data_IF_911919479571
#
_entry.id   IF_911919479571
#
_cell.length_a   1.000
_cell.length_b   1.000
_cell.length_c   1.000
_cell.angle_alpha   90.00
_cell.angle_beta   90.00
_cell.angle_gamma   90.00
#
_symmetry.space_group_name_H-M   'P 1'
#
loop_
_entity.id
_entity.type
_entity.pdbx_description
1 polymer ?
#
# COMPACT_ATOMS: atom_id res chain seq x y z
N UNK A 1 20.96 -35.05 -53.46
CA UNK A 1 20.43 -36.57 -53.50
C UNK A 1 19.89 -37.02 -52.04
N UNK A 2 18.46 -37.52 -52.12
CA UNK A 2 17.82 -37.84 -51.18
C UNK A 2 17.02 -37.30 -50.26
N UNK A 3 15.94 -37.20 -49.76
CA UNK A 3 14.64 -37.49 -50.45
C UNK A 3 13.76 -38.53 -49.25
N UNK A 4 13.13 -37.04 -48.31
CA UNK A 4 12.18 -37.89 -47.67
C UNK A 4 11.91 -38.49 -46.54
N UNK A 5 10.64 -37.96 -45.49
CA UNK A 5 9.67 -38.69 -44.97
C UNK A 5 8.96 -37.69 -43.87
N UNK A 6 7.65 -36.79 -44.39
CA UNK A 6 6.89 -36.62 -43.45
C UNK A 6 6.23 -38.26 -42.74
N UNK A 7 5.98 -38.01 -41.63
CA UNK A 7 5.11 -38.54 -40.95
C UNK A 7 4.19 -37.60 -39.68
N UNK A 8 3.10 -37.54 -39.98
CA UNK A 8 1.70 -36.89 -39.45
C UNK A 8 1.16 -37.66 -38.26
N UNK A 9 1.07 -37.58 -36.68
CA UNK A 9 0.03 -38.32 -36.19
C UNK A 9 -0.58 -37.14 -35.63
N UNK A 10 -1.89 -36.75 -36.44
CA UNK A 10 -2.73 -36.30 -35.72
C UNK A 10 -3.60 -37.20 -34.32
N UNK A 11 -3.36 -36.29 -32.89
CA UNK A 11 -4.22 -37.33 -32.20
C UNK A 11 -5.41 -36.11 -31.41
N UNK A 12 -6.63 -36.05 -32.51
CA UNK A 12 -7.90 -35.37 -31.40
C UNK A 12 -7.96 -36.00 -29.84
N UNK A 13 -8.01 -35.08 -28.95
CA UNK A 13 -8.37 -35.14 -28.06
C UNK A 13 -9.87 -34.43 -27.84
N UNK A 14 -10.69 -35.55 -27.33
CA UNK A 14 -12.66 -35.59 -27.60
C UNK A 14 -12.72 -34.83 -26.06
N UNK A 15 -13.28 -33.57 -26.11
CA UNK A 15 -13.94 -33.10 -24.69
C UNK A 15 -15.02 -34.02 -24.71
N UNK A 16 -15.15 -34.51 -23.04
CA UNK A 16 -15.81 -34.79 -21.85
C UNK A 16 -16.61 -34.14 -21.34
N UNK A 17 -17.35 -33.38 -21.65
CA UNK A 17 -18.50 -32.58 -20.60
C UNK A 17 -19.12 -33.49 -19.66
N UNK A 18 -18.51 -33.26 -18.61
CA UNK A 18 -20.30 -33.97 -17.61
C UNK A 18 -21.24 -33.24 -17.22
N UNK A 19 -22.39 -34.12 -17.62
CA UNK A 19 -24.01 -33.26 -17.66
C UNK A 19 -24.13 -33.58 -16.67
N UNK A 20 -25.00 -32.67 -15.52
CA UNK A 20 -25.82 -32.98 -14.36
C UNK A 20 -25.81 -32.28 -13.23
N UNK A 21 -25.90 -31.11 -13.43
CA UNK A 21 -26.43 -30.34 -11.76
C UNK A 21 -27.88 -30.15 -12.30
N UNK A 22 -29.31 -30.65 -11.22
CA UNK A 22 -30.75 -30.69 -11.39
C UNK A 22 -30.62 -28.90 -10.68
N UNK A 23 -31.32 -28.36 -11.09
CA UNK A 23 -32.03 -27.23 -10.27
C UNK A 23 -33.16 -27.78 -9.18
N UNK A 24 -33.14 -27.80 -7.70
CA UNK A 24 -34.41 -27.99 -7.17
C UNK A 24 -34.60 -26.73 -6.51
N UNK A 25 -35.73 -25.88 -7.36
CA UNK A 25 -36.49 -25.17 -6.75
C UNK A 25 -37.31 -25.32 -5.66
N UNK A 26 -37.27 -24.91 -4.23
CA UNK A 26 -38.43 -25.24 -3.44
C UNK A 26 -38.98 -23.38 -2.74
N UNK A 27 -40.03 -23.63 -3.17
CA UNK A 27 -41.06 -22.94 -2.87
C UNK A 27 -41.04 -22.63 -1.41
N UNK A 28 -40.75 -21.27 -1.02
CA UNK A 28 -41.22 -20.88 0.64
C UNK A 28 -42.70 -20.06 0.47
N UNK A 29 -43.16 -20.85 1.30
CA UNK A 29 -45.11 -20.35 1.57
C UNK A 29 -44.50 -19.38 2.63
N UNK A 30 -45.50 -18.41 2.40
CA UNK A 30 -45.91 -17.13 3.69
C UNK A 30 -47.05 -17.52 4.25
N UNK A 31 -46.49 -17.41 5.38
CA UNK A 31 -47.59 -17.71 6.61
C UNK A 31 -47.63 -16.22 7.56
N UNK A 32 -48.37 -15.49 7.29
CA UNK A 32 -48.55 -14.05 8.34
C UNK A 32 -49.60 -14.58 9.61
N UNK A 33 -48.95 -14.53 10.73
CA UNK A 33 -49.99 -14.40 11.94
C UNK A 33 -49.52 -13.07 12.83
N UNK A 34 -50.36 -12.33 13.04
CA UNK A 34 -50.88 -10.98 13.96
C UNK A 34 -50.98 -11.78 15.40
N UNK A 35 -50.66 -11.40 16.63
CA UNK A 35 -51.08 -11.32 17.52
C UNK A 35 -51.12 -10.35 18.25
N UNK A 36 -52.16 -9.28 18.46
CA UNK A 36 -51.79 -8.62 19.42
C UNK A 36 -51.80 -8.80 20.62
N UNK A 37 -51.08 -8.10 22.04
CA UNK A 37 -51.63 -8.44 23.15
C UNK A 37 -51.05 -6.91 23.70
N UNK A 38 -52.12 -6.62 23.90
CA UNK A 38 -52.65 -5.51 24.87
C UNK A 38 -52.31 -5.97 26.91
N UNK A 39 -51.56 -5.47 27.44
CA UNK A 39 -51.36 -5.57 29.17
C UNK A 39 -51.59 -3.75 29.46
N UNK A 40 -52.36 -3.34 29.39
CA UNK A 40 -52.86 -2.53 30.91
C UNK A 40 -51.93 -2.61 32.08
N UNK A 41 -51.57 -1.74 32.48
CA UNK A 41 -51.02 -1.60 34.16
C UNK A 41 -51.62 -0.28 33.96
N UNK A 42 -52.61 0.17 34.78
CA UNK A 42 -53.21 1.15 35.79
C UNK A 42 -51.85 1.84 36.77
N UNK A 43 -51.25 2.86 37.07
CA UNK A 43 -51.02 3.29 38.38
C UNK A 43 -51.05 5.05 38.35
N UNK A 44 -51.74 5.25 39.12
CA UNK A 44 -51.92 6.80 40.41
C UNK A 44 -51.04 7.67 39.92
N UNK A 45 -52.21 8.79 39.49
CA UNK A 45 -51.64 10.06 39.70
C UNK A 45 -50.98 10.28 40.99
N UNK A 46 -50.03 11.01 41.22
CA UNK A 46 -49.83 12.24 42.23
C UNK A 46 -48.91 13.35 41.07
N UNK A 47 -49.87 14.64 41.74
CA UNK A 47 -49.13 15.69 41.60
C UNK A 47 -48.28 16.03 42.24
N UNK A 48 -47.19 17.24 41.79
CA UNK A 48 -46.49 17.58 42.30
C UNK A 48 -45.82 18.62 41.59
N UNK A 49 -46.13 19.77 41.63
CA UNK A 49 -45.58 21.02 40.83
C UNK A 49 -44.37 21.51 41.37
N UNK A 50 -43.62 21.44 40.34
CA UNK A 50 -42.14 21.90 40.33
C UNK A 50 -41.80 22.59 38.64
N UNK A 51 -41.95 23.67 39.47
CA UNK A 51 -41.07 24.89 38.35
C UNK A 51 -40.34 24.24 36.78
N UNK A 52 -40.53 24.77 35.81
CA UNK A 52 -39.83 24.35 34.71
C UNK A 52 -38.08 26.03 34.68
N UNK A 53 -37.47 25.34 34.35
CA UNK A 53 -36.01 25.91 34.17
C UNK A 53 -36.18 26.22 33.03
N UNK A 54 -36.00 27.28 31.84
CA UNK A 54 -36.04 28.25 30.86
C UNK A 54 -35.00 27.29 30.11
N UNK A 55 -35.69 26.97 29.10
CA UNK A 55 -35.16 26.20 28.01
C UNK A 55 -33.32 26.92 27.78
N UNK A 56 -32.26 27.02 27.92
CA UNK A 56 -31.70 27.10 26.97
C UNK A 56 -31.79 26.86 25.42
N UNK A 57 -32.25 27.34 24.47
CA UNK A 57 -31.91 27.46 22.69
C UNK A 57 -30.67 27.34 22.68
N UNK A 58 -30.04 25.99 22.88
CA UNK A 58 -28.87 25.71 21.84
C UNK A 58 -28.60 26.32 20.77
N UNK A 59 -27.85 27.58 20.77
CA UNK A 59 -27.56 28.48 19.75
C UNK A 59 -27.01 27.07 18.22
N UNK A 60 -27.92 27.06 17.22
CA UNK A 60 -27.49 26.28 15.62
C UNK A 60 -25.65 26.64 15.75
N UNK A 61 -24.61 25.51 16.07
CA UNK A 61 -23.74 25.44 15.26
C UNK A 61 -23.15 26.20 14.50
N UNK A 62 -22.63 26.73 14.25
CA UNK A 62 -22.49 27.52 13.13
C UNK A 62 -21.94 26.68 12.33
N UNK A 63 -22.01 26.00 11.38
CA UNK A 63 -21.29 25.28 10.32
C UNK A 63 -20.16 26.00 10.28
N UNK A 64 -18.62 25.61 10.32
CA UNK A 64 -17.77 26.85 9.76
C UNK A 64 -17.66 26.32 8.60
N UNK A 65 -17.84 27.34 7.50
CA UNK A 65 -17.27 27.03 6.00
C UNK A 65 -15.95 26.56 6.02
N UNK A 66 -15.48 25.71 4.84
CA UNK A 66 -14.52 24.81 4.57
C UNK A 66 -13.59 26.12 4.40
N UNK A 67 -12.50 26.22 5.07
CA UNK A 67 -11.09 27.55 4.72
C UNK A 67 -11.03 27.87 3.27
N UNK A 68 -11.66 28.80 2.73
CA UNK A 68 -10.26 28.76 0.84
C UNK A 68 -9.14 28.13 0.82
N UNK A 69 -8.88 27.45 0.02
CA UNK A 69 -7.41 27.33 -0.59
C UNK A 69 -6.25 28.58 -0.74
N UNK A 70 -5.28 27.98 -0.11
CA UNK A 70 -4.40 29.73 -0.63
C UNK A 70 -4.16 29.81 -2.04
N UNK A 71 -4.35 29.32 -2.74
CA UNK A 71 -3.87 29.56 -4.58
C UNK A 71 -4.59 27.73 -5.19
N UNK A 72 -4.80 27.88 -6.08
CA UNK A 72 -5.00 27.58 -6.85
C UNK A 72 -4.38 27.34 -8.10
N UNK A 73 -3.79 25.95 -8.64
CA UNK A 73 -2.61 26.03 -9.40
C UNK A 73 -3.88 24.88 -10.72
N UNK A 74 -4.33 25.52 -12.07
CA UNK A 74 -4.41 25.09 -13.06
C UNK A 74 -3.28 24.22 -13.83
N UNK A 75 -3.67 23.13 -14.17
CA UNK A 75 -3.06 22.59 -15.06
C UNK A 75 -3.25 22.38 -16.64
N UNK A 76 -2.21 22.94 -17.09
CA UNK A 76 -1.91 24.09 -18.27
C UNK A 76 -1.58 22.75 -19.51
N UNK A 77 -1.28 21.37 -19.55
CA UNK A 77 -1.12 20.22 -20.20
C UNK A 77 -0.71 19.27 -19.98
N UNK A 78 -0.96 18.14 -20.51
CA UNK A 78 -0.86 16.72 -19.78
C UNK A 78 0.72 16.56 -19.35
N UNK A 79 0.58 15.59 -18.11
CA UNK A 79 1.64 15.50 -17.53
C UNK A 79 1.79 13.88 -17.30
N UNK A 80 2.64 13.59 -17.81
CA UNK A 80 2.59 11.87 -17.90
C UNK A 80 3.66 11.66 -16.36
N UNK A 81 3.71 10.79 -16.16
CA UNK A 81 4.59 10.22 -14.63
C UNK A 81 5.75 10.42 -14.46
N UNK A 82 6.84 10.21 -15.72
CA UNK A 82 8.10 10.65 -15.56
C UNK A 82 8.18 12.03 -15.56
N UNK A 83 7.44 13.13 -16.15
CA UNK A 83 7.55 14.60 -15.56
C UNK A 83 6.83 15.10 -14.46
N UNK A 84 6.13 14.23 -13.85
CA UNK A 84 5.25 14.25 -12.38
C UNK A 84 5.82 15.14 -11.69
N UNK A 85 7.47 14.68 -10.59
CA UNK A 85 7.85 14.92 -10.16
C UNK A 85 8.44 16.09 -10.36
N UNK A 86 8.77 16.47 -11.29
CA UNK A 86 9.63 17.78 -11.65
C UNK A 86 7.93 19.14 -11.68
N UNK A 87 7.05 18.35 -12.37
CA UNK A 87 5.91 19.58 -12.08
C UNK A 87 5.69 19.65 -10.81
N UNK A 88 5.40 18.78 -9.96
CA UNK A 88 5.35 19.36 -8.29
C UNK A 88 6.32 20.01 -7.99
N UNK A 89 7.50 19.24 -7.66
CA UNK A 89 8.76 20.43 -7.50
C UNK A 89 9.03 22.08 -7.99
N UNK A 90 8.29 22.10 -8.77
CA UNK A 90 8.00 23.37 -9.56
C UNK A 90 7.39 24.17 -8.77
N UNK A 91 5.61 23.62 -8.59
CA UNK A 91 4.47 24.18 -8.13
C UNK A 91 5.62 24.17 -6.57
N UNK A 92 5.74 23.24 -5.97
CA UNK A 92 6.65 23.54 -4.59
C UNK A 92 7.75 24.66 -4.54
N UNK A 93 8.40 25.36 -5.19
CA UNK A 93 9.15 25.55 -5.08
C UNK A 93 8.79 27.04 -5.40
N UNK A 94 8.37 27.44 -6.72
CA UNK A 94 7.22 28.74 -6.66
C UNK A 94 6.67 29.39 -5.57
N UNK A 95 5.82 28.18 -4.58
CA UNK A 95 4.71 28.84 -3.88
C UNK A 95 5.24 28.64 -2.24
N UNK A 96 6.27 27.86 -2.20
CA UNK A 96 7.04 27.96 -0.58
C UNK A 96 7.27 28.88 -0.13
N UNK A 97 8.08 29.84 -0.46
CA UNK A 97 8.13 31.37 -0.04
C UNK A 97 6.99 32.14 -0.07
N UNK A 98 5.77 31.71 -0.99
CA UNK A 98 4.76 32.98 -0.25
C UNK A 98 3.67 32.47 0.51
N UNK A 99 4.13 30.68 0.54
CA UNK A 99 2.78 30.17 1.89
C UNK A 99 3.76 30.91 3.13
N UNK A 100 2.88 30.69 4.39
CA UNK A 100 2.62 30.76 5.20
C UNK A 100 2.97 29.56 6.73
N UNK A 101 3.66 28.51 5.40
CA UNK A 101 4.01 27.39 6.06
C UNK A 101 4.94 26.36 4.88
N UNK A 102 5.75 25.87 5.41
CA UNK A 102 6.69 24.52 4.52
C UNK A 102 5.79 23.94 3.51
N UNK A 103 5.69 24.26 1.95
CA UNK A 103 4.98 23.40 1.29
C UNK A 103 5.85 22.37 1.23
N UNK A 104 5.31 21.39 0.87
CA UNK A 104 5.96 19.56 0.40
C UNK A 104 5.31 18.97 -0.68
N UNK A 105 5.56 18.45 -1.38
CA UNK A 105 5.17 17.41 -2.17
C UNK A 105 3.89 16.77 -1.59
N UNK A 106 4.30 15.84 -0.56
CA UNK A 106 3.79 15.39 0.32
C UNK A 106 2.09 16.19 0.81
N UNK A 107 2.48 17.16 1.88
CA UNK A 107 1.62 18.16 1.89
C UNK A 107 0.44 18.61 0.26
N UNK A 108 0.76 18.95 -0.33
CA UNK A 108 0.46 19.38 -1.67
C UNK A 108 -0.63 17.57 -2.20
N UNK A 109 0.03 16.46 -2.20
CA UNK A 109 -1.06 15.51 -2.27
C UNK A 109 -2.24 15.05 -1.78
N UNK A 110 -1.45 15.72 -0.26
CA UNK A 110 -2.79 14.93 0.87
C UNK A 110 -3.62 16.47 0.86
N UNK A 111 -3.35 16.92 0.24
CA UNK A 111 -4.86 18.40 0.46
C UNK A 111 -5.26 18.00 -1.17
N UNK A 112 -4.73 17.06 -2.53
CA UNK A 112 -5.47 16.63 -3.34
C UNK A 112 -5.32 15.39 -3.70
N UNK A 113 -6.13 14.62 -2.91
CA UNK A 113 -5.90 13.09 -2.54
C UNK A 113 -6.51 12.51 -4.39
N UNK A 114 -7.38 13.14 -4.59
CA UNK A 114 -7.71 12.75 -6.37
C UNK A 114 -6.20 12.62 -7.07
N UNK A 115 -5.68 13.21 -7.08
CA UNK A 115 -3.89 12.78 -7.58
C UNK A 115 -3.45 11.64 -7.06
N UNK A 116 -3.50 11.08 -5.52
CA UNK A 116 -2.80 9.81 -5.58
C UNK A 116 -4.30 8.76 -6.15
N UNK A 117 -5.40 8.74 -6.40
CA UNK A 117 -6.19 7.61 -7.12
C UNK A 117 -5.84 7.72 -8.50
N UNK A 118 -5.13 8.75 -8.98
CA UNK A 118 -4.44 8.79 -10.67
C UNK A 118 -3.62 8.08 -11.06
N UNK A 119 -2.36 8.38 -9.81
CA UNK A 119 -1.41 7.31 -9.64
C UNK A 119 -1.50 5.93 -9.72
N UNK A 120 -2.38 5.83 -8.42
CA UNK A 120 -3.38 4.46 -8.51
C UNK A 120 -3.55 3.64 -9.12
N UNK A 121 -4.24 3.95 -10.30
CA UNK A 121 -4.53 3.57 -11.72
C UNK A 121 -3.31 3.44 -12.43
N UNK A 122 -2.37 3.68 -12.53
CA UNK A 122 -1.29 3.40 -13.60
C UNK A 122 -0.85 2.04 -13.28
N UNK A 123 -0.99 1.54 -11.77
CA UNK A 123 -0.67 0.10 -11.83
C UNK A 123 -1.21 -0.64 -12.81
N UNK A 124 0.17 -1.67 -13.27
CA UNK A 124 -0.03 -2.44 -14.86
C UNK A 124 -1.30 -3.50 -14.38
N UNK A 125 -1.20 -3.75 -13.29
CA UNK A 125 -2.76 -5.30 -13.54
C UNK A 125 -3.93 -4.98 -13.44
N UNK A 126 -4.38 -3.52 -12.85
CA UNK A 126 -5.41 -2.59 -12.99
C UNK A 126 -5.41 -2.47 -14.28
N UNK A 127 -4.63 -1.77 -15.13
CA UNK A 127 -4.74 -1.35 -16.76
C UNK A 127 -5.06 -2.51 -17.25
N UNK A 128 -4.40 -3.29 -17.01
CA UNK A 128 -4.68 -5.23 -17.65
C UNK A 128 -5.85 -5.64 -17.38
N UNK A 129 -6.40 -5.01 -16.28
CA UNK A 129 -8.07 -5.87 -16.06
C UNK A 129 -8.96 -5.27 -16.81
N UNK A 130 -8.61 -4.16 -17.11
CA UNK A 130 -9.34 -3.22 -18.37
C UNK A 130 -8.95 -3.66 -19.49
N UNK A 131 -8.45 -4.14 -20.10
CA UNK A 131 -7.83 -4.77 -21.08
C UNK A 131 -6.92 -3.72 -21.81
N UNK A 132 -6.37 -3.01 -20.83
CA UNK A 132 -5.23 -2.36 -21.70
C UNK A 132 -3.36 -2.74 -21.37
N UNK A 133 -3.24 -2.96 -22.46
CA UNK A 133 -1.05 -3.39 -22.32
C UNK A 133 -0.87 -1.80 -22.27
N UNK A 134 0.28 -1.84 -20.71
CA UNK A 134 1.22 -0.74 -20.78
C UNK A 134 2.12 -1.24 -20.77
N UNK A 135 3.32 -1.25 -22.13
CA UNK A 135 5.13 -0.93 -22.15
C UNK A 135 5.34 -0.13 -21.25
N UNK A 136 5.37 0.68 -21.07
CA UNK A 136 5.74 1.97 -20.62
C UNK A 136 5.04 2.47 -19.44
N UNK A 137 4.87 2.51 -18.63
CA UNK A 137 4.16 3.50 -17.35
C UNK A 137 4.74 4.36 -17.38
N UNK A 138 6.00 5.13 -17.49
CA UNK A 138 6.07 6.38 -17.54
C UNK A 138 5.61 7.50 -18.78
N UNK A 139 4.76 7.01 -19.41
CA UNK A 139 4.38 7.64 -20.21
C UNK A 139 2.82 7.83 -20.25
N UNK A 140 2.21 7.33 -19.33
CA UNK A 140 1.03 7.64 -18.62
C UNK A 140 0.52 8.92 -18.31
N UNK A 141 -0.39 9.14 -18.60
CA UNK A 141 -1.11 10.37 -18.31
C UNK A 141 -1.37 10.70 -16.56
N UNK A 142 -1.07 11.39 -15.87
CA UNK A 142 -1.62 11.53 -14.61
C UNK A 142 -2.32 13.23 -13.90
N UNK A 143 -2.13 13.98 -14.97
CA UNK A 143 -2.77 15.07 -14.54
C UNK A 143 -3.39 15.20 -16.45
N UNK A 144 -3.84 16.14 -16.62
CA UNK A 144 -4.68 16.85 -17.59
C UNK A 144 -4.67 18.40 -17.69
N UNK A 145 -4.95 18.82 -19.18
CA UNK A 145 -5.78 20.75 -18.92
C UNK A 145 -7.39 20.43 -18.26
N UNK A 146 -7.57 21.25 -17.40
CA UNK A 146 -8.75 21.15 -16.75
C UNK A 146 -8.43 20.80 -15.45
N UNK A 147 -7.42 20.26 -15.02
CA UNK A 147 -7.57 19.90 -13.74
C UNK A 147 -6.99 21.23 -12.84
N UNK A 148 -7.37 21.05 -11.60
CA UNK A 148 -6.65 22.18 -10.81
C UNK A 148 -6.17 21.61 -9.48
N UNK A 149 -4.94 21.86 -8.98
CA UNK A 149 -4.46 21.53 -7.82
C UNK A 149 -4.59 22.69 -6.70
N UNK A 150 -4.97 22.19 -5.48
CA UNK A 150 -5.32 23.24 -4.06
C UNK A 150 -4.01 23.43 -3.26
N UNK A 151 -3.56 24.32 -3.43
CA UNK A 151 -2.24 24.58 -2.21
C UNK A 151 -3.17 24.95 -0.91
N UNK A 152 -3.44 24.41 0.16
CA UNK A 152 -4.10 24.18 1.05
C UNK A 152 -3.91 26.07 1.87
N UNK A 153 -4.98 26.58 2.80
CA UNK A 153 -5.02 26.91 3.52
C UNK A 153 -4.74 26.93 5.00
N UNK A 154 -4.61 27.88 5.63
CA UNK A 154 -3.20 27.51 6.73
C UNK A 154 -3.78 26.75 7.73
N UNK A 155 -5.03 26.72 7.92
CA UNK A 155 -5.83 25.61 8.86
C UNK A 155 -5.77 23.98 8.45
N UNK A 156 -6.13 24.23 6.95
CA UNK A 156 -6.39 23.02 6.32
C UNK A 156 -4.36 22.08 6.60
N UNK A 157 -3.76 23.41 6.04
CA UNK A 157 -2.19 22.72 6.09
C UNK A 157 -1.59 22.36 7.43
N UNK A 158 -2.51 23.00 8.81
CA UNK A 158 -2.24 22.89 9.66
C UNK A 158 -2.33 21.39 10.14
N UNK A 159 -3.72 20.87 9.90
CA UNK A 159 -4.29 19.45 9.83
C UNK A 159 -4.27 18.66 9.53
N UNK A 160 -3.59 18.99 8.07
CA UNK A 160 -2.65 17.60 7.56
C UNK A 160 -1.23 17.97 7.91
N UNK A 161 -0.77 18.44 8.64
CA UNK A 161 0.69 18.24 9.27
C UNK A 161 0.52 17.60 10.27
N UNK A 162 -0.75 17.73 11.21
CA UNK A 162 -1.04 16.92 12.26
C UNK A 162 -1.11 15.41 11.86
N UNK A 163 -1.78 15.19 11.22
CA UNK A 163 -2.04 14.06 10.31
C UNK A 163 -0.44 12.79 9.94
N UNK A 164 0.18 13.65 9.11
CA UNK A 164 1.16 13.42 8.66
C UNK A 164 2.22 12.90 9.62
N UNK A 165 2.45 13.77 10.89
CA UNK A 165 3.57 13.79 11.56
C UNK A 165 2.64 12.25 12.85
N UNK A 166 1.46 12.11 12.48
CA UNK A 166 1.04 11.12 13.14
C UNK A 166 0.52 9.91 12.25
N UNK A 167 1.18 9.70 10.82
CA UNK A 167 1.15 8.97 10.34
C UNK A 167 2.04 7.44 10.59
N UNK A 168 1.98 6.47 10.90
CA UNK A 168 2.69 5.04 10.98
C UNK A 168 2.32 4.20 9.84
N UNK A 169 3.71 3.08 9.43
CA UNK A 169 3.38 1.73 9.05
C UNK A 169 3.59 0.74 10.11
N UNK A 170 2.89 -0.35 10.26
CA UNK A 170 2.54 -1.26 10.46
C UNK A 170 3.03 -2.46 9.90
N UNK A 171 3.59 -3.51 9.88
CA UNK A 171 4.08 -4.28 9.12
C UNK A 171 3.95 -5.87 9.87
N UNK A 172 3.12 -6.84 10.20
CA UNK A 172 2.95 -7.99 10.09
C UNK A 172 3.54 -9.12 9.30
N UNK A 173 4.97 -9.85 9.37
CA UNK A 173 5.22 -10.45 8.55
C UNK A 173 4.73 -11.44 8.21
N UNK A 174 4.43 -12.44 9.59
CA UNK A 174 3.43 -13.81 9.12
C UNK A 174 1.95 -13.95 8.55
N UNK A 175 1.55 -12.50 9.06
CA UNK A 175 0.21 -11.76 8.21
C UNK A 175 0.68 -11.59 6.98
N UNK A 176 1.96 -11.45 6.20
CA UNK A 176 1.65 -10.94 5.16
C UNK A 176 1.21 -9.41 4.86
N UNK A 177 0.97 -8.26 5.91
CA UNK A 177 0.30 -7.50 6.00
C UNK A 177 1.31 -6.20 6.12
N UNK A 178 0.75 -5.10 5.77
CA UNK A 178 1.23 -3.51 5.81
C UNK A 178 -0.20 -2.53 6.41
N UNK A 179 -0.36 -2.27 7.42
CA UNK A 179 -1.43 -1.28 7.48
C UNK A 179 -0.83 0.18 7.71
N UNK A 180 -1.56 0.99 6.85
CA UNK A 180 -1.21 2.36 7.14
C UNK A 180 -2.15 3.18 8.23
N UNK A 181 -1.50 3.56 9.14
CA UNK A 181 -2.67 4.22 10.26
C UNK A 181 -2.44 5.68 10.55
N UNK A 182 -3.07 6.61 10.86
CA UNK A 182 -3.24 7.78 11.55
C UNK A 182 -3.41 8.22 12.98
N UNK A 183 -2.82 8.16 13.80
CA UNK A 183 -3.15 7.58 15.06
C UNK A 183 -3.39 6.27 15.62
N UNK A 184 -4.91 6.12 15.70
CA UNK A 184 -5.53 4.86 16.26
C UNK A 184 -6.33 4.65 14.82
N UNK A 185 -6.98 5.54 13.88
CA UNK A 185 -7.31 5.10 12.84
C UNK A 185 -6.65 4.81 11.71
N UNK A 186 -7.00 3.15 11.32
CA UNK A 186 -6.67 2.39 9.87
C UNK A 186 -7.32 3.30 8.41
N UNK A 187 -6.24 3.84 7.65
CA UNK A 187 -6.73 4.03 6.47
C UNK A 187 -6.67 2.99 5.78
N UNK A 188 -5.75 2.20 5.58
CA UNK A 188 -5.30 1.02 4.89
C UNK A 188 -4.54 -0.11 5.31
N UNK A 189 -5.10 -1.08 4.56
CA UNK A 189 -4.49 -2.68 4.96
C UNK A 189 -3.98 -3.32 3.51
N UNK A 190 -2.80 -3.28 3.25
CA UNK A 190 -2.03 -3.61 2.11
C UNK A 190 -1.44 -4.93 2.19
N UNK A 191 -1.62 -5.82 0.98
CA UNK A 191 -0.72 -6.76 0.98
C UNK A 191 0.44 -6.99 0.63
N UNK A 192 1.71 -7.64 1.35
CA UNK A 192 2.84 -7.37 1.20
C UNK A 192 3.64 -8.97 0.63
N UNK A 193 4.70 -8.79 0.40
CA UNK A 193 5.55 -9.77 -0.41
C UNK A 193 6.85 -9.66 0.97
N UNK A 194 7.16 -10.69 1.36
CA UNK A 194 8.25 -10.41 2.62
C UNK A 194 9.74 -11.54 2.33
N UNK A 195 10.54 -11.17 3.13
CA UNK A 195 12.21 -11.89 2.74
C UNK A 195 11.87 -13.25 2.56
N UNK A 196 12.73 -13.97 1.84
CA UNK A 196 12.83 -15.63 2.04
C UNK A 196 13.65 -15.77 3.51
N UNK A 197 12.75 -17.10 4.44
CA UNK A 197 13.41 -17.83 4.96
C UNK A 197 14.63 -18.23 5.07
N UNK A 198 15.96 -17.98 4.59
CA UNK A 198 17.35 -18.61 3.94
C UNK A 198 18.42 -17.49 3.65
N UNK A 199 19.71 -18.13 3.64
CA UNK A 199 20.76 -17.06 3.38
C UNK A 199 21.64 -17.12 2.44
N UNK A 200 21.81 -16.41 1.76
CA UNK A 200 22.28 -16.55 0.00
C UNK A 200 23.37 -15.35 -0.01
N UNK A 201 24.25 -15.89 -0.94
CA UNK A 201 25.65 -15.44 -1.43
C UNK A 201 24.56 -13.60 -2.29
N UNK A 202 25.12 -12.64 -1.83
CA UNK A 202 24.68 -11.68 -3.11
C UNK A 202 25.62 -11.05 -3.49
N UNK A 203 25.76 -10.53 -4.96
CA UNK A 203 27.08 -9.93 -5.43
C UNK A 203 27.12 -8.49 -5.32
N UNK A 204 25.32 -7.97 -5.38
CA UNK A 204 25.47 -6.69 -4.67
C UNK A 204 25.42 -6.20 -3.56
N UNK A 205 25.70 -7.31 -2.55
CA UNK A 205 26.48 -7.28 -0.89
C UNK A 205 27.84 -7.55 -1.04
N UNK A 206 28.40 -7.92 -1.65
CA UNK A 206 29.73 -9.37 -1.66
C UNK A 206 29.88 -10.01 -0.45
N UNK A 207 28.87 -10.17 0.05
CA UNK A 207 28.72 -11.76 1.25
C UNK A 207 27.60 -12.35 1.25
N UNK A 208 27.44 -13.25 2.02
CA UNK A 208 26.34 -14.04 2.14
C UNK A 208 25.46 -13.07 3.71
N UNK A 209 24.66 -12.93 3.06
CA UNK A 209 23.10 -12.11 3.49
C UNK A 209 22.16 -13.06 3.93
N UNK A 210 21.61 -12.68 5.28
CA UNK A 210 20.12 -13.44 5.65
C UNK A 210 18.82 -13.08 5.19
N UNK A 211 18.15 -13.69 4.08
CA UNK A 211 17.10 -12.74 3.29
C UNK A 211 15.90 -12.56 4.11
N UNK A 212 16.21 -13.05 5.77
CA UNK A 212 14.52 -12.75 6.22
C UNK A 212 13.92 -11.36 6.28
N UNK A 213 13.34 -10.75 6.40
CA UNK A 213 13.03 -9.32 6.55
C UNK A 213 13.53 -9.34 8.01
N UNK A 214 13.59 -7.43 8.63
CA UNK A 214 13.89 -7.51 9.94
C UNK A 214 13.07 -7.26 10.30
N UNK A 215 12.86 -7.57 11.65
CA UNK A 215 12.00 -6.75 12.76
C UNK A 215 12.43 -5.81 13.87
N UNK A 216 11.79 -5.21 13.91
CA UNK A 216 12.34 -4.00 14.88
C UNK A 216 11.40 -2.43 14.75
N UNK A 217 11.37 -1.42 15.42
CA UNK A 217 10.77 -0.05 15.45
C UNK A 217 12.11 0.70 14.31
N UNK A 218 11.30 1.77 13.58
CA UNK A 218 12.29 2.47 13.12
C UNK A 218 11.09 3.79 12.45
N UNK A 219 11.79 4.23 11.23
CA UNK A 219 11.34 5.22 10.59
C UNK A 219 11.77 5.22 8.90
N UNK A 220 11.58 6.02 7.94
CA UNK A 220 11.91 6.10 6.80
C UNK A 220 12.74 7.27 6.74
N UNK A 221 14.19 7.18 6.91
CA UNK A 221 15.54 7.53 6.43
C UNK A 221 15.91 8.05 4.99
N UNK A 222 15.37 7.34 3.91
CA UNK A 222 15.41 7.49 2.64
C UNK A 222 14.09 7.48 1.57
N UNK A 223 14.41 8.34 0.89
CA UNK A 223 13.53 8.13 -0.86
C UNK A 223 13.91 8.07 -1.99
N UNK A 224 13.99 7.03 -2.40
CA UNK A 224 14.26 7.41 -3.60
C UNK A 224 13.31 7.43 -4.89
N UNK A 225 13.29 8.74 -5.84
CA UNK A 225 11.79 8.61 -6.55
C UNK A 225 12.11 8.59 -7.91
N UNK A 226 13.96 7.88 -8.20
CA UNK A 226 14.55 7.42 -9.42
C UNK A 226 15.26 6.15 -9.13
N UNK A 227 14.74 4.63 -8.61
CA UNK A 227 15.38 3.60 -8.61
C UNK A 227 16.15 3.45 -9.63
N UNK A 228 17.32 3.22 -9.40
CA UNK A 228 18.13 2.16 -9.96
C UNK A 228 18.07 0.56 -9.86
N UNK A 229 17.58 -0.13 -11.08
CA UNK A 229 17.26 -1.51 -10.94
C UNK A 229 18.69 -2.17 -11.06
N UNK A 230 18.73 -3.23 -10.02
CA UNK A 230 19.92 -3.95 -9.85
C UNK A 230 19.52 -5.51 -9.68
N UNK A 231 19.87 -6.31 -10.35
CA UNK A 231 19.32 -7.84 -9.81
C UNK A 231 20.58 -8.04 -8.59
N UNK A 232 20.39 -8.36 -7.40
CA UNK A 232 20.63 -8.72 -6.32
C UNK A 232 21.89 -9.75 -6.18
N UNK A 233 21.22 -10.64 -7.00
CA UNK A 233 22.82 -11.75 -7.21
C UNK A 233 23.44 -11.86 -7.96
N UNK A 234 23.16 -11.05 -9.23
CA UNK A 234 24.34 -11.57 -10.11
C UNK A 234 24.79 -9.95 -10.08
N UNK A 235 24.49 -8.36 -9.35
CA UNK A 235 25.12 -7.29 -9.59
C UNK A 235 25.00 -6.68 -10.79
N UNK A 236 24.06 -7.01 -11.68
CA UNK A 236 23.92 -6.45 -13.17
C UNK A 236 22.83 -5.48 -13.19
N UNK A 237 22.78 -4.52 -13.62
CA UNK A 237 21.69 -3.03 -13.62
C UNK A 237 20.72 -4.35 -15.19
N UNK A 238 19.02 -3.48 -14.96
CA UNK A 238 18.25 -4.34 -15.78
C UNK A 238 16.76 -2.80 -16.05
N UNK A 239 16.52 -3.14 -17.03
CA UNK A 239 15.49 -1.86 -17.27
C UNK A 239 13.94 -2.50 -17.50
N UNK A 240 13.98 -3.61 -17.80
CA UNK A 240 12.74 -4.69 -17.91
C UNK A 240 12.81 -5.87 -16.88
N UNK A 241 10.99 -5.77 -16.79
CA UNK A 241 10.66 -7.40 -16.14
C UNK A 241 9.71 -8.03 -16.66
N UNK A 242 9.82 -9.07 -16.44
CA UNK A 242 8.81 -10.19 -16.66
C UNK A 242 7.35 -9.83 -16.42
N UNK A 243 6.30 -10.04 -16.32
CA UNK A 243 5.32 -9.98 -15.56
C UNK A 243 4.63 -11.35 -15.04
N UNK A 244 3.60 -11.38 -14.26
CA UNK A 244 2.92 -12.67 -13.93
C UNK A 244 1.77 -13.01 -15.28
N UNK A 245 1.34 -12.67 -15.96
CA UNK A 245 1.22 -12.63 -17.13
C UNK A 245 1.88 -13.08 -18.44
N UNK A 246 3.49 -13.10 -18.15
CA UNK A 246 4.28 -13.45 -19.22
C UNK A 246 4.59 -12.59 -20.10
N UNK A 247 3.81 -11.13 -20.01
CA UNK A 247 4.41 -9.98 -20.70
C UNK A 247 5.64 -9.57 -20.34
N UNK A 248 6.90 -8.52 -21.27
CA UNK A 248 7.83 -7.84 -21.16
C UNK A 248 7.55 -6.29 -20.88
N UNK A 249 7.86 -5.77 -20.06
CA UNK A 249 7.52 -4.54 -19.79
C UNK A 249 8.76 -3.71 -19.08
N UNK A 250 9.03 -2.07 -19.31
CA UNK A 250 9.49 -1.11 -18.42
C UNK A 250 9.72 -1.58 -17.35
N UNK A 251 10.73 -1.43 -16.46
CA UNK A 251 10.50 -1.65 -14.87
C UNK A 251 9.66 0.07 -15.05
N UNK A 252 8.49 -0.35 -13.68
CA UNK A 252 8.24 1.22 -13.34
C UNK A 252 8.62 2.10 -12.20
N UNK A 253 8.87 3.47 -12.61
CA UNK A 253 9.37 4.55 -11.94
C UNK A 253 8.78 4.98 -11.02
N UNK A 254 8.06 3.79 -9.77
CA UNK A 254 7.50 4.13 -8.46
C UNK A 254 8.69 4.35 -7.48
N UNK A 255 8.63 5.11 -6.54
CA UNK A 255 9.56 5.52 -5.19
C UNK A 255 9.83 5.09 -4.49
N UNK A 256 10.94 3.96 -3.88
CA UNK A 256 11.29 3.13 -3.30
C UNK A 256 11.26 3.95 -2.01
N UNK A 257 11.28 3.37 -0.46
CA UNK A 257 11.54 3.83 0.65
C UNK A 257 12.42 3.03 1.27
N UNK A 258 13.46 3.82 2.29
CA UNK A 258 14.55 2.75 2.62
C UNK A 258 14.20 3.30 4.40
N UNK A 259 13.90 2.24 5.09
CA UNK A 259 13.48 2.34 6.77
C UNK A 259 14.94 2.10 6.98
N UNK A 260 15.37 2.85 8.60
CA UNK A 260 15.80 2.29 9.41
C UNK A 260 15.46 1.61 10.77
N UNK A 261 15.93 0.65 10.95
CA UNK A 261 15.10 -0.25 11.41
C UNK A 261 15.88 -0.49 12.89
N UNK A 262 15.99 -0.08 14.26
CA UNK A 262 16.16 -0.36 15.69
C UNK A 262 17.65 0.73 15.30
N UNK A 263 17.57 2.09 14.52
CA UNK A 263 18.68 2.56 13.86
C UNK A 263 20.20 2.34 13.47
N UNK A 264 19.46 1.70 12.31
CA UNK A 264 20.16 0.42 11.62
C UNK A 264 19.98 0.31 9.88
N UNK A 265 20.50 0.60 8.77
CA UNK A 265 20.20 0.54 7.52
C UNK A 265 20.65 -1.01 7.39
N UNK A 266 19.83 -1.95 6.78
CA UNK A 266 19.74 -3.18 6.41
C UNK A 266 19.75 -3.54 4.97
N UNK A 267 19.62 -2.00 4.40
CA UNK A 267 19.22 -2.43 2.81
C UNK A 267 17.81 -2.90 2.21
N UNK A 268 17.37 -3.13 3.43
CA UNK A 268 16.11 -3.65 3.20
C UNK A 268 15.13 -2.66 2.57
N UNK A 269 14.31 -2.45 1.13
CA UNK A 269 13.77 -1.33 0.79
C UNK A 269 11.89 -1.67 1.25
N UNK A 270 11.08 -0.54 0.94
CA UNK A 270 9.99 -0.71 0.64
C UNK A 270 9.54 -0.13 -0.43
N UNK A 271 9.20 -1.28 -1.48
CA UNK A 271 9.21 -1.29 -3.21
C UNK A 271 7.86 -1.65 -3.93
N UNK A 272 7.63 -1.13 -5.27
CA UNK A 272 6.55 -2.01 -5.97
C UNK A 272 6.98 -3.37 -6.39
N UNK A 273 6.75 -4.22 -5.96
CA UNK A 273 6.59 -5.86 -6.89
C UNK A 273 5.59 -5.90 -8.70
N UNK A 274 6.58 -6.15 -9.26
CA UNK A 274 6.40 -6.48 -10.86
C UNK A 274 5.37 -7.40 -10.86
N UNK A 275 5.36 -8.54 -10.15
CA UNK A 275 4.89 -10.01 -10.04
C UNK A 275 3.89 -9.69 -9.16
N UNK A 276 2.67 -9.77 -8.60
CA UNK A 276 1.50 -10.02 -7.67
C UNK A 276 1.17 -10.78 -7.27
N UNK A 277 1.35 -11.51 -7.99
CA UNK A 277 1.32 -13.41 -7.41
C UNK A 277 1.74 -13.83 -6.44
N UNK A 278 3.28 -12.76 -6.01
CA UNK A 278 4.46 -13.06 -4.54
C UNK A 278 3.80 -12.31 -3.45
N UNK A 279 2.94 -11.75 -3.62
CA UNK A 279 2.24 -10.89 -2.41
C UNK A 279 1.82 -11.53 -1.73
N UNK A 280 1.55 -12.02 -0.72
CA UNK A 280 1.33 -13.34 0.92
C UNK A 280 1.99 -14.50 0.52
N UNK A 281 3.49 -13.97 0.28
CA UNK A 281 4.61 -15.54 0.45
C UNK A 281 5.67 -14.51 0.84
N UNK A 282 6.95 -15.37 1.46
CA UNK A 282 8.34 -14.99 1.79
C UNK A 282 9.12 -15.43 0.52
N UNK A 283 8.91 -14.26 -0.50
CA UNK A 283 9.37 -14.51 -2.02
C UNK A 283 10.57 -13.12 -2.22
N UNK A 284 10.69 -12.45 -1.43
CA UNK A 284 11.79 -11.69 -1.71
C UNK A 284 13.50 -12.14 -1.30
N UNK A 285 14.07 -10.97 -1.13
CA UNK A 285 15.20 -11.21 -0.29
C UNK A 285 16.08 -10.51 0.47
N UNK A 286 14.62 -9.76 1.28
CA UNK A 286 14.77 -9.50 2.41
C UNK A 286 13.65 -7.71 2.98
N UNK A 287 13.10 -7.42 1.22
CA UNK A 287 12.29 -6.40 0.84
C UNK A 287 10.82 -6.26 1.23
N UNK A 288 10.34 -5.40 1.27
CA UNK A 288 8.78 -5.28 1.59
C UNK A 288 8.33 -5.46 -0.19
N UNK A 289 7.90 -6.16 -0.41
CA UNK A 289 7.49 -5.78 -2.08
C UNK A 289 5.64 -5.46 -1.99
N UNK A 290 5.20 -4.72 -2.41
CA UNK A 290 3.99 -4.21 -2.62
C UNK A 290 2.95 -3.72 -3.80
N UNK A 291 1.66 -4.19 -4.19
CA UNK A 291 1.24 -4.23 -5.78
C UNK A 291 1.74 -2.41 -5.85
N UNK A 292 2.34 -2.34 -7.30
CA UNK A 292 2.50 -0.57 -7.78
C UNK A 292 1.31 0.48 -7.50
N UNK A 293 0.25 -0.32 -7.08
CA UNK A 293 -0.97 0.65 -6.69
C UNK A 293 -0.35 0.95 -5.29
N UNK A 294 -0.47 0.00 -4.24
CA UNK A 294 0.12 0.61 -3.13
C UNK A 294 1.53 1.21 -2.47
N UNK A 295 2.09 1.12 -3.60
CA UNK A 295 3.48 1.79 -3.54
C UNK A 295 3.30 3.27 -3.59
N UNK A 296 2.74 3.29 -4.52
CA UNK A 296 1.85 4.94 -4.34
C UNK A 296 1.89 5.36 -3.18
N UNK A 297 0.28 4.45 -2.60
CA UNK A 297 0.12 5.04 -1.12
C UNK A 297 1.08 5.12 -0.23
N UNK A 298 2.01 4.16 -0.19
CA UNK A 298 3.22 4.22 0.87
C UNK A 298 3.47 4.87 0.82
N UNK A 299 4.33 5.52 -0.72
CA UNK A 299 5.08 6.65 -0.61
C UNK A 299 4.29 8.25 0.10
N UNK A 300 2.88 8.40 -0.18
CA UNK A 300 2.63 9.89 -0.56
C UNK A 300 1.89 9.57 1.57
N UNK A 301 2.13 8.89 2.03
CA UNK A 301 1.56 8.15 3.35
C UNK A 301 2.41 8.49 4.79
N UNK A 302 3.28 7.85 4.00
CA UNK A 302 4.68 7.62 4.45
C UNK A 302 6.32 8.44 3.78
N UNK A 303 6.04 9.76 4.45
CA UNK A 303 7.37 11.19 4.42
C UNK A 303 8.53 10.55 5.03
N UNK A 304 9.70 10.99 4.51
CA UNK A 304 10.75 10.90 5.73
C UNK A 304 10.60 11.21 7.33
N UNK A 305 11.20 10.42 8.03
CA UNK A 305 10.62 10.30 9.32
C UNK A 305 9.36 9.77 9.84
N UNK A 306 8.63 9.09 8.78
CA UNK A 306 7.42 8.49 9.27
C UNK A 306 7.54 7.01 10.20
N UNK A 307 7.00 6.83 11.13
CA UNK A 307 7.38 5.45 11.97
C UNK A 307 7.10 4.69 11.19
N UNK A 308 7.76 3.33 11.33
CA UNK A 308 7.69 1.86 10.93
C UNK A 308 7.83 1.00 11.81
N UNK A 309 7.01 0.08 12.39
CA UNK A 309 7.28 -0.78 13.00
C UNK A 309 6.95 -2.62 12.48
N UNK A 310 8.01 -3.39 12.26
CA UNK A 310 8.17 -4.15 11.92
C UNK A 310 8.13 -5.54 12.59
N UNK A 311 6.76 -6.50 12.80
CA UNK A 311 6.79 -7.37 13.85
C UNK A 311 6.21 -8.96 13.22
N UNK A 312 6.57 -9.96 13.80
CA UNK A 312 6.60 -10.89 13.93
C UNK A 312 5.31 -11.56 14.75
N UNK A 313 4.45 -11.05 14.63
CA UNK A 313 3.30 -11.98 15.82
C UNK A 313 2.10 -13.11 15.11
N UNK A 314 2.66 -13.95 15.92
CA UNK A 314 1.78 -15.39 14.83
C UNK A 314 0.20 -15.41 15.45
N UNK A 315 0.08 -14.63 16.08
CA UNK A 315 -1.30 -14.45 16.78
C UNK A 315 -2.10 -12.73 16.11
N UNK A 316 -3.35 -12.46 16.18
CA UNK A 316 -3.81 -10.98 16.49
C UNK A 316 -5.19 -11.34 16.68
N UNK A 317 -5.96 -10.40 17.32
CA UNK A 317 -7.27 -10.57 17.48
C UNK A 317 -7.59 -9.16 16.64
N UNK A 318 -8.81 -9.25 16.30
CA UNK A 318 -9.45 -8.53 14.77
C UNK A 318 -10.54 -7.61 15.27
N UNK A 319 -11.27 -6.30 14.37
CA UNK A 319 -12.00 -5.98 15.02
C UNK A 319 -13.28 -6.54 15.41
N UNK A 320 -13.43 -7.64 14.98
CA UNK A 320 -14.67 -8.38 16.01
C UNK A 320 -14.60 -9.37 16.91
N UNK A 321 -12.81 -9.40 17.49
CA UNK A 321 -12.64 -10.06 19.01
C UNK A 321 -12.06 -11.43 18.25
N UNK A 322 -12.22 -11.65 17.58
CA UNK A 322 -11.76 -12.89 16.97
C UNK A 322 -10.13 -13.33 16.78
N UNK A 323 -9.51 -14.09 17.09
CA UNK A 323 -8.00 -14.62 16.92
C UNK A 323 -7.76 -15.21 16.09
N UNK A 324 -7.08 -14.02 15.37
CA UNK A 324 -6.05 -14.59 13.92
C UNK A 324 -4.94 -15.50 14.31
N UNK A 325 -4.74 -16.55 13.42
CA UNK A 325 -3.65 -17.21 13.57
C UNK A 325 -2.77 -17.29 11.99
N UNK A 326 -1.38 -17.13 11.90
CA UNK A 326 -0.41 -17.03 10.76
C UNK A 326 0.67 -18.38 10.79
N UNK A 327 0.79 -18.83 9.85
CA UNK A 327 2.38 -19.62 9.74
C UNK A 327 3.88 -18.86 10.67
N UNK A 328 4.00 -19.74 10.87
CA UNK A 328 5.20 -19.61 11.53
C UNK A 328 6.60 -19.81 9.84
N UNK A 329 6.39 -18.75 9.34
CA UNK A 329 7.26 -18.96 8.07
C UNK A 329 8.67 -18.41 7.67
N UNK A 330 9.20 -18.03 9.70
CA UNK A 330 10.71 -18.28 9.57
C UNK A 330 10.97 -19.48 10.49
N UNK A 331 10.41 -19.55 11.13
CA UNK A 331 10.23 -21.01 11.90
C UNK A 331 11.18 -20.56 13.23
N UNK A 332 10.59 -19.31 13.84
CA UNK A 332 11.34 -18.51 14.81
C UNK A 332 10.74 -19.11 16.50
N UNK A 333 9.55 -19.62 16.63
CA UNK A 333 8.59 -20.10 17.19
C UNK A 333 8.98 -21.66 17.11
N UNK A 334 9.74 -22.38 17.57
CA UNK A 334 10.02 -23.62 17.80
C UNK A 334 9.74 -24.01 19.73
N UNK A 335 9.21 -25.32 19.54
CA UNK A 335 8.61 -25.52 20.87
C UNK A 335 9.36 -25.17 22.25
N UNK A 336 8.52 -23.91 22.47
CA UNK A 336 8.74 -23.41 24.01
C UNK A 336 10.23 -22.37 24.23
N UNK A 337 10.49 -22.03 23.17
CA UNK A 337 11.61 -20.54 23.06
C UNK A 337 11.12 -19.27 22.65
N UNK A 338 10.74 -18.11 22.92
CA UNK A 338 10.37 -17.37 22.96
C UNK A 338 11.61 -16.93 21.64
N UNK A 339 10.88 -16.04 20.22
CA UNK A 339 11.80 -15.34 19.25
C UNK A 339 12.71 -14.60 19.91
N UNK A 340 14.05 -14.68 19.84
CA UNK A 340 15.40 -14.29 20.01
C UNK A 340 14.69 -13.20 18.82
N UNK A 341 15.33 -11.71 18.97
CA UNK A 341 15.28 -10.64 17.97
C UNK A 341 16.48 -11.22 16.94
N UNK A 342 16.01 -11.15 15.72
CA UNK A 342 16.73 -11.64 14.73
C UNK A 342 18.46 -10.57 15.19
N UNK A 343 19.35 -11.26 15.23
CA UNK A 343 20.60 -10.90 15.73
C UNK A 343 20.83 -10.40 14.28
N UNK A 344 21.68 -9.09 14.31
CA UNK A 344 22.20 -8.09 13.72
C UNK A 344 23.44 -9.30 13.09
N UNK A 345 23.70 -9.26 11.80
CA UNK A 345 25.01 -9.52 11.58
C UNK A 345 24.96 -8.87 9.71
N UNK A 346 25.68 -8.30 9.35
CA UNK A 346 25.66 -7.93 7.99
C UNK A 346 25.79 -6.08 7.79
N UNK A 347 26.45 -5.26 8.05
CA UNK A 347 26.93 -3.88 7.23
C UNK A 347 26.85 -3.65 5.82
N UNK A 348 25.94 -3.20 5.16
CA UNK A 348 26.30 -2.90 3.67
C UNK A 348 27.18 -1.47 3.67
N UNK A 349 28.39 -1.94 3.10
CA UNK A 349 28.92 -0.84 2.78
C UNK A 349 28.49 -0.12 1.86
N UNK A 350 28.48 1.47 2.25
CA UNK A 350 28.14 2.14 1.39
C UNK A 350 28.90 2.11 -0.07
N UNK A 351 28.54 1.95 -1.55
CA UNK A 351 29.22 1.32 -2.07
C UNK A 351 28.25 1.84 -2.96
N UNK A 352 28.40 3.33 -3.52
CA UNK A 352 27.70 4.37 -4.63
C UNK A 352 25.81 5.08 -3.88
N UNK A 353 25.90 6.20 -3.81
CA UNK A 353 25.18 6.66 -3.92
C UNK A 353 23.83 6.59 -5.14
N UNK A 354 22.53 6.43 -4.52
CA UNK A 354 21.78 5.96 -5.60
C UNK A 354 21.36 4.58 -5.64
N UNK A 355 22.13 3.72 -5.40
CA UNK A 355 21.45 2.28 -5.88
C UNK A 355 20.61 1.30 -4.87
N UNK A 356 19.85 1.00 -4.71
CA UNK A 356 19.01 0.45 -4.31
C UNK A 356 19.03 -0.95 -4.77
N UNK A 357 19.16 -2.23 -3.91
CA UNK A 357 19.22 -3.91 -4.33
C UNK A 357 18.56 -3.94 -3.93
N UNK A 358 17.60 -4.64 -4.76
CA UNK A 358 16.41 -5.50 -4.22
C UNK A 358 15.83 -6.29 -5.62
N UNK A 359 15.31 -7.43 -5.51
CA UNK A 359 14.84 -7.97 -6.22
C UNK A 359 14.37 -8.12 -8.01
N UNK A 360 14.96 -9.12 -8.43
CA UNK A 360 14.03 -9.68 -9.80
C UNK A 360 13.54 -11.34 -9.19
N UNK A 361 12.55 -11.15 -9.48
CA UNK A 361 11.95 -12.65 -9.52
C UNK A 361 11.87 -13.21 -10.97
N UNK A 362 12.66 -14.22 -11.14
CA UNK A 362 12.08 -15.40 -12.23
C UNK A 362 11.80 -16.25 -11.60
#
# INVERSE_FOLDING_TARGET
>A
MKDNRLHSIGRRFAMILPTGWKLRLLPCLILSASLFFSSACKHKTRAATESEPAGQTAAPTAQKLPEPPFAKIPVQKEIAIRDFFQFLDKIVQENDTLSPYKLSENLLLRANPWILDTLVNTDYYIQMSRGNFVYNQQKMIVLKPGDTLLIPGPLTAAALFEKMANTRLDINIPAFEMRILERDSLLYTLAVRVGKSQKRYLEAAGHTVDLRTRTGKGEIIRVNRHPIFIDPVTGKKFKFTRRDDHQTTLMPQIPWLEPAINGQRYGQMIHPTTNPRSLGKPASNGCIGLSEADAWRVYYFAPLGAKVTIRYDLQEINAQGDTLRYDDIYQLWRAGKKPRAIAVAGFWREKTEGVCVCDTMF
#
